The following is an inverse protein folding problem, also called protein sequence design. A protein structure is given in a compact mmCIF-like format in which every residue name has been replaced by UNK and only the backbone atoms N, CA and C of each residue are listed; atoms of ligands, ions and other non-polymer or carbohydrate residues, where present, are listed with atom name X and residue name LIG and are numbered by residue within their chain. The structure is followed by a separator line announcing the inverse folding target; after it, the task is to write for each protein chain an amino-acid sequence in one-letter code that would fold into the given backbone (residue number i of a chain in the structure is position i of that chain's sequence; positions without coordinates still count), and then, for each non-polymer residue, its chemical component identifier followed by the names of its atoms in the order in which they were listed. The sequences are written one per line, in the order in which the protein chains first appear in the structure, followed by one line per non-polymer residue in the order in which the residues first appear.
data_IF_848611545670
#
_entry.id   IF_848611545670
#
_cell.length_a   1.000
_cell.length_b   1.000
_cell.length_c   1.000
_cell.angle_alpha   90.00
_cell.angle_beta   90.00
_cell.angle_gamma   90.00
#
_symmetry.space_group_name_H-M   'P 1'
#
loop_
_entity.id
_entity.type
_entity.pdbx_description
1 polymer ?
#
# COMPACT_ATOMS: atom_id res chain seq x y z
N UNK A 1 26.36 -10.88 -24.69
CA UNK A 1 26.15 -10.17 -23.69
C UNK A 1 24.90 -9.40 -23.54
N UNK A 2 24.06 -9.59 -22.90
CA UNK A 2 22.96 -9.01 -22.85
C UNK A 2 22.44 -8.01 -21.90
N UNK A 3 21.91 -7.34 -22.79
CA UNK A 3 21.83 -5.62 -22.80
C UNK A 3 21.22 -4.98 -21.29
N UNK A 4 21.86 -4.35 -20.93
CA UNK A 4 21.58 -3.79 -19.40
C UNK A 4 20.59 -2.32 -19.45
N UNK A 5 19.86 -2.23 -20.48
CA UNK A 5 19.60 -1.04 -20.66
C UNK A 5 17.78 -1.38 -20.69
N UNK A 6 17.16 -2.46 -20.48
CA UNK A 6 15.64 -2.73 -20.52
C UNK A 6 14.99 -1.91 -19.39
N UNK A 7 15.53 -0.95 -18.45
CA UNK A 7 15.41 -0.95 -17.24
C UNK A 7 14.11 0.46 -17.47
N UNK A 8 13.87 0.62 -18.22
CA UNK A 8 11.74 1.55 -18.38
C UNK A 8 10.97 1.29 -18.41
N UNK A 9 10.67 -0.32 -18.64
CA UNK A 9 9.58 -0.52 -18.85
C UNK A 9 9.02 -1.51 -17.38
N UNK A 10 7.80 -1.34 -17.01
CA UNK A 10 7.44 -2.02 -15.81
C UNK A 10 6.97 -3.67 -16.42
N UNK A 11 7.23 -4.27 -15.58
CA UNK A 11 7.00 -6.01 -16.13
C UNK A 11 6.23 -6.51 -15.61
N UNK A 12 5.54 -7.98 -16.12
CA UNK A 12 4.30 -8.02 -15.34
C UNK A 12 4.30 -8.53 -14.12
N UNK A 13 5.65 -8.43 -13.67
CA UNK A 13 5.84 -8.77 -12.19
C UNK A 13 5.15 -8.25 -11.34
N UNK A 14 5.83 -6.57 -11.93
CA UNK A 14 6.02 -5.50 -11.18
C UNK A 14 4.57 -5.14 -11.24
N UNK A 15 3.86 -5.09 -11.97
CA UNK A 15 1.93 -4.88 -12.16
C UNK A 15 1.86 -5.88 -11.41
N UNK A 16 2.10 -7.09 -11.08
CA UNK A 16 1.39 -7.89 -10.28
C UNK A 16 1.26 -7.48 -8.60
N UNK A 17 3.02 -7.37 -8.29
CA UNK A 17 3.27 -6.79 -7.16
C UNK A 17 2.15 -5.55 -6.47
N UNK A 18 2.45 -4.31 -7.23
CA UNK A 18 1.37 -3.58 -7.17
C UNK A 18 0.09 -3.80 -7.01
N UNK A 19 -0.74 -4.64 -7.73
CA UNK A 19 -1.77 -4.88 -7.21
C UNK A 19 -2.26 -5.70 -6.34
N UNK A 20 -1.59 -6.79 -6.02
CA UNK A 20 -1.17 -7.15 -4.63
C UNK A 20 -1.30 -6.81 -3.66
N UNK A 21 -0.82 -5.42 -3.56
CA UNK A 21 -0.47 -4.36 -2.08
C UNK A 21 -2.13 -4.04 -2.35
N UNK A 22 -2.52 -3.76 -3.07
CA UNK A 22 -3.61 -2.42 -3.59
C UNK A 22 -5.02 -3.31 -3.29
N UNK A 23 -4.84 -4.56 -3.45
CA UNK A 23 -6.19 -5.69 -3.35
C UNK A 23 -6.11 -5.85 -1.49
N UNK A 24 -5.16 -5.95 -0.81
CA UNK A 24 -5.37 -6.06 0.61
C UNK A 24 -5.99 -4.51 1.26
N UNK A 25 -5.72 -3.82 0.25
CA UNK A 25 -6.77 -2.73 1.28
C UNK A 25 -8.18 -2.50 0.56
N UNK A 26 -8.02 -3.64 -0.29
CA UNK A 26 -9.56 -3.84 -0.48
C UNK A 26 -9.95 -2.58 -2.04
N UNK A 27 -8.89 -2.36 -2.68
CA UNK A 27 -9.13 -1.29 -3.74
C UNK A 27 -8.90 -2.18 -4.70
N UNK A 28 -10.33 -1.87 -5.91
CA UNK A 28 -10.72 -2.63 -7.11
C UNK A 28 -9.63 -2.53 -8.00
N UNK A 29 -8.82 -3.38 -8.72
CA UNK A 29 -7.98 -3.14 -9.62
C UNK A 29 -8.30 -1.87 -10.53
N UNK A 30 -9.60 -1.35 -10.91
CA UNK A 30 -10.39 -0.99 -11.99
C UNK A 30 -10.16 0.88 -11.60
N UNK A 31 -9.57 0.77 -10.13
CA UNK A 31 -9.21 2.18 -9.47
C UNK A 31 -8.01 2.28 -9.47
N UNK A 32 -6.75 1.14 -9.64
CA UNK A 32 -5.56 1.46 -9.50
C UNK A 32 -5.00 1.53 -10.92
N UNK A 33 -4.58 2.80 -11.17
CA UNK A 33 -3.69 3.18 -12.50
C UNK A 33 -1.92 2.98 -11.63
N UNK A 34 -1.31 2.01 -12.55
CA UNK A 34 -0.19 1.87 -12.44
C UNK A 34 0.64 2.71 -14.07
N UNK A 35 1.51 3.13 -13.35
CA UNK A 35 2.10 4.17 -14.81
C UNK A 35 3.06 2.70 -14.89
N UNK A 36 3.33 2.57 -17.03
CA UNK A 36 3.49 2.00 -17.45
C UNK A 36 5.54 2.40 -17.58
N UNK A 37 5.38 3.13 -17.15
CA UNK A 37 7.34 4.11 -17.34
C UNK A 37 7.50 4.14 -16.05
N UNK A 38 9.34 3.56 -15.89
CA UNK A 38 9.35 3.89 -14.54
C UNK A 38 10.19 5.08 -14.21
N UNK A 39 9.85 5.56 -13.38
CA UNK A 39 10.36 7.23 -12.88
C UNK A 39 11.12 7.61 -11.71
N UNK A 40 12.21 8.36 -11.20
CA UNK A 40 12.83 7.86 -10.26
C UNK A 40 13.04 9.66 -9.92
N UNK A 41 12.42 10.13 -8.66
CA UNK A 41 11.70 8.98 -8.04
C UNK A 41 10.41 8.76 -8.13
N UNK A 42 9.63 7.48 -7.83
CA UNK A 42 8.36 7.07 -7.64
C UNK A 42 7.90 7.24 -6.60
N UNK A 43 6.30 8.03 -7.44
CA UNK A 43 5.66 8.53 -6.87
C UNK A 43 4.01 7.76 -6.40
N UNK A 44 3.61 7.79 -5.61
CA UNK A 44 1.93 7.01 -5.01
C UNK A 44 1.19 8.47 -4.90
N UNK A 45 0.08 8.38 -5.70
CA UNK A 45 -0.97 9.22 -5.74
C UNK A 45 -2.39 9.00 -5.84
N UNK A 46 -3.26 10.01 -4.55
CA UNK A 46 -4.42 9.33 -4.50
C UNK A 46 -5.15 10.70 -5.17
N UNK A 47 -5.90 10.46 -6.25
CA UNK A 47 -6.93 11.00 -6.61
C UNK A 47 -8.72 11.18 -5.58
N UNK A 48 -9.04 12.29 -5.27
CA UNK A 48 -10.07 12.86 -4.71
C UNK A 48 -11.72 12.21 -5.34
N UNK A 49 -11.17 11.16 -6.43
CA UNK A 49 -12.06 10.42 -7.37
C UNK A 49 -12.31 8.60 -6.57
N UNK A 50 -10.92 8.81 -5.70
CA UNK A 50 -10.77 6.91 -4.93
C UNK A 50 -9.88 6.30 -6.43
N UNK A 51 -9.07 6.88 -7.11
CA UNK A 51 -8.17 6.46 -7.75
C UNK A 51 -6.60 6.47 -7.41
N UNK A 52 -6.25 5.74 -7.29
CA UNK A 52 -4.75 5.21 -6.99
C UNK A 52 -3.43 5.53 -8.30
N UNK A 53 -2.93 6.08 -8.09
CA UNK A 53 -1.87 6.40 -9.07
C UNK A 53 -0.55 6.07 -8.65
N UNK A 54 -0.02 5.37 -9.03
CA UNK A 54 1.26 4.46 -8.64
C UNK A 54 2.37 4.41 -9.58
N UNK A 55 3.15 5.45 -9.01
CA UNK A 55 5.13 5.22 -10.15
C UNK A 55 5.57 4.50 -9.85
N UNK A 56 6.32 3.48 -10.45
CA UNK A 56 7.47 2.70 -9.74
C UNK A 56 8.88 3.61 -10.08
N UNK A 57 10.21 3.37 -9.39
CA UNK A 57 11.11 3.69 -9.21
C UNK A 57 12.15 2.93 -9.92
N UNK A 58 12.89 3.42 -11.18
CA UNK A 58 14.21 2.88 -11.54
C UNK A 58 15.05 1.73 -11.09
N UNK A 59 15.13 2.96 -9.46
CA UNK A 59 16.10 2.76 -8.51
C UNK A 59 15.87 1.20 -8.02
N UNK A 60 14.86 0.99 -7.79
CA UNK A 60 13.69 0.04 -6.47
C UNK A 60 13.34 -0.99 -6.82
N UNK A 61 13.03 -1.86 -6.23
CA UNK A 61 12.86 -3.60 -6.91
C UNK A 61 11.36 -2.58 -6.16
N UNK A 62 10.07 -3.33 -6.72
CA UNK A 62 8.43 -3.79 -6.71
C UNK A 62 8.50 -3.64 -5.03
N UNK A 63 9.20 -5.22 -4.72
CA UNK A 63 8.81 -5.36 -3.17
C UNK A 63 9.10 -4.28 -2.01
N UNK A 64 10.10 -3.56 -2.31
CA UNK A 64 10.96 -2.46 -1.35
C UNK A 64 9.83 -1.37 -1.61
N UNK A 65 9.23 -1.19 -2.61
CA UNK A 65 8.28 0.37 -3.40
C UNK A 65 7.00 0.18 -2.61
N UNK A 66 6.42 -1.22 -2.33
CA UNK A 66 5.27 -2.02 -1.66
C UNK A 66 5.10 -1.48 -0.74
N UNK A 67 6.16 -1.24 -0.03
CA UNK A 67 5.98 -1.38 1.55
C UNK A 67 6.00 0.03 1.84
N UNK A 68 6.10 1.16 0.75
CA UNK A 68 5.98 2.61 0.81
C UNK A 68 4.54 2.99 -0.12
N UNK A 69 3.55 2.08 -0.56
CA UNK A 69 2.96 2.22 -1.62
C UNK A 69 1.80 1.83 -0.18
N UNK A 70 1.76 0.75 0.34
CA UNK A 70 0.73 0.84 1.48
C UNK A 70 1.21 1.90 2.64
N UNK A 71 2.16 2.53 2.99
CA UNK A 71 2.54 3.61 3.61
C UNK A 71 1.48 5.23 3.51
N UNK A 72 1.78 5.59 2.17
CA UNK A 72 1.38 6.63 1.50
C UNK A 72 -0.81 6.24 1.44
N UNK A 73 -0.85 4.74 1.06
CA UNK A 73 -2.40 4.38 1.26
C UNK A 73 -2.98 4.65 2.31
N UNK A 74 -2.24 4.29 3.45
CA UNK A 74 -2.64 4.59 4.86
C UNK A 74 -2.57 5.42 5.18
N UNK A 75 -1.34 6.92 5.10
CA UNK A 75 -1.56 7.71 5.48
C UNK A 75 -2.97 9.02 4.90
N UNK A 76 -2.72 8.44 3.87
CA UNK A 76 -4.24 9.16 2.95
C UNK A 76 -5.64 8.49 3.55
N UNK A 77 -5.88 7.74 4.63
CA UNK A 77 -6.83 6.93 4.90
C UNK A 77 -7.35 5.48 4.01
N UNK A 78 -6.88 5.79 3.24
CA UNK A 78 -7.12 3.63 2.76
C UNK A 78 -6.82 3.17 4.05
N UNK A 79 -7.78 2.01 5.24
CA UNK A 79 -7.82 1.30 6.03
C UNK A 79 -8.07 -0.41 4.91
N UNK A 80 -6.64 -0.65 5.62
CA UNK A 80 -6.68 -2.11 5.09
C UNK A 80 -7.39 -3.09 4.87
N UNK A 81 -8.54 -3.67 4.51
CA UNK A 81 -9.71 -4.41 4.15
C UNK A 81 -9.88 -5.30 5.38
N UNK A 82 -10.45 -5.04 6.78
CA UNK A 82 -10.26 -5.91 7.29
C UNK A 82 -11.06 -7.61 7.45
N UNK A 83 -11.01 -7.80 6.21
CA UNK A 83 -10.82 -9.83 6.24
C UNK A 83 -9.85 -10.06 6.69
N UNK A 84 -9.05 -9.25 6.97
CA UNK A 84 -7.97 -9.99 7.99
C UNK A 84 -7.56 -9.14 9.10
N UNK A 85 -8.63 -8.75 9.85
CA UNK A 85 -8.37 -8.16 11.24
C UNK A 85 -7.51 -8.96 11.79
N UNK A 86 -6.57 -9.04 12.33
CA UNK A 86 -5.89 -9.52 13.69
C UNK A 86 -7.08 -8.49 14.52
N UNK A 87 -7.55 -8.71 15.24
CA UNK A 87 -8.52 -8.03 16.04
C UNK A 87 -7.54 -7.67 17.26
N UNK A 88 -7.12 -6.66 17.01
CA UNK A 88 -5.96 -6.09 18.36
C UNK A 88 -7.27 -5.45 18.91
N UNK A 89 -7.94 -6.22 19.51
CA UNK A 89 -9.22 -6.09 21.11
C UNK A 89 -7.97 -5.44 21.70
N UNK A 90 -7.21 -4.23 22.09
CA UNK A 90 -7.15 -3.80 23.30
C UNK A 90 -7.98 -3.15 23.56
N UNK A 91 -9.56 -3.72 24.31
CA UNK A 91 -10.32 -4.12 25.39
C UNK A 91 -9.33 -4.74 26.22
N UNK A 92 -9.15 -3.29 26.95
CA UNK A 92 -8.64 -3.54 28.42
C UNK A 92 -9.42 -2.43 29.61
N UNK A 93 -10.27 -2.82 30.04
CA UNK A 93 -10.77 -2.50 30.92
C UNK A 93 -10.76 -1.14 31.41
N UNK A 94 -11.72 -0.52 31.04
CA UNK A 94 -12.53 1.06 31.97
C UNK A 94 -12.72 -0.35 33.44
N UNK A 95 -12.23 0.19 33.94
CA UNK A 95 -12.26 -0.30 35.82
C UNK A 95 -12.19 1.07 36.65
N UNK A 96 -12.72 2.18 36.33
CA UNK A 96 -13.28 3.57 37.19
C UNK A 96 -13.21 2.67 38.53
N UNK A 97 -12.73 3.02 39.15
CA UNK A 97 -13.20 3.10 40.80
C UNK A 97 -14.05 2.62 41.43
N UNK A 98 -13.42 1.42 42.30
CA UNK A 98 -14.51 1.30 43.80
C UNK A 98 -13.61 1.26 45.02
N UNK A 99 -13.18 2.37 45.56
CA UNK A 99 -12.80 2.62 47.31
C UNK A 99 -13.62 0.99 47.83
N UNK A 100 -13.16 0.33 48.34
CA UNK A 100 -13.76 -1.03 48.99
C UNK A 100 -12.25 -1.24 50.00
N UNK A 101 -12.74 -0.79 51.52
CA UNK A 101 -12.11 -0.62 52.36
C UNK A 101 -11.02 -0.58 53.33
N UNK A 102 -10.79 0.64 54.03
CA UNK A 102 -11.07 0.53 55.38
C UNK A 102 -10.71 -0.04 56.41
#
# INVERSE_FOLDING_TARGET
MPDDDNITIITMADMAAVFSVTDDFGIHRESVSVELAREDPGAVSITPAGSVEITLPVSRSPDDYAATIRAELEANGYQLNPGQVVSNESDTGDDEDDDWLA
#
